data_IF_939975304519
#
_entry.id   IF_939975304519
#
_cell.length_a   1.000
_cell.length_b   1.000
_cell.length_c   1.000
_cell.angle_alpha   90.00
_cell.angle_beta   90.00
_cell.angle_gamma   90.00
#
_symmetry.space_group_name_H-M   'P 1'
#
loop_
_entity.id
_entity.type
_entity.pdbx_description
1 polymer ?
#
# COMPACT_ATOMS: atom_id res chain seq x y z
N UNK A 1 18.12 -10.99 -35.01
CA UNK A 1 17.99 -12.56 -34.19
C UNK A 1 18.41 -12.95 -32.84
N UNK A 2 17.95 -13.42 -31.99
CA UNK A 2 18.34 -13.70 -30.28
C UNK A 2 19.78 -14.65 -30.84
N UNK A 3 20.95 -14.39 -30.13
CA UNK A 3 21.88 -15.38 -30.12
C UNK A 3 21.67 -16.96 -29.39
N UNK A 4 22.20 -17.71 -29.03
CA UNK A 4 21.98 -19.25 -28.72
C UNK A 4 22.21 -18.86 -27.28
N UNK A 5 23.17 -18.32 -26.53
CA UNK A 5 23.87 -17.19 -25.36
C UNK A 5 23.36 -16.84 -24.78
N UNK A 6 22.84 -15.81 -25.45
CA UNK A 6 21.44 -14.24 -24.67
C UNK A 6 20.57 -14.95 -24.26
N UNK A 7 20.00 -16.20 -25.38
CA UNK A 7 19.01 -17.37 -24.64
C UNK A 7 19.16 -17.91 -23.53
N UNK A 8 20.34 -18.17 -23.27
CA UNK A 8 20.55 -18.69 -21.95
C UNK A 8 20.39 -17.61 -20.92
N UNK A 9 20.92 -16.90 -21.06
CA UNK A 9 21.53 -15.92 -19.63
C UNK A 9 19.94 -15.37 -19.72
N UNK A 10 18.88 -15.26 -20.38
CA UNK A 10 17.40 -14.74 -20.14
C UNK A 10 16.70 -15.92 -19.73
N UNK A 11 16.75 -16.92 -19.97
CA UNK A 11 16.67 -18.01 -19.01
C UNK A 11 16.96 -17.86 -17.54
N UNK A 12 18.26 -17.90 -17.50
CA UNK A 12 19.01 -17.77 -15.98
C UNK A 12 18.18 -16.92 -14.94
N UNK A 13 18.16 -15.35 -15.92
CA UNK A 13 17.41 -14.27 -15.29
C UNK A 13 16.33 -14.21 -14.58
N UNK A 14 15.33 -15.05 -15.76
CA UNK A 14 13.64 -15.35 -15.48
C UNK A 14 13.76 -16.06 -14.11
N UNK A 15 14.79 -17.36 -14.59
CA UNK A 15 14.47 -18.41 -12.99
C UNK A 15 14.90 -17.20 -11.68
N UNK A 16 16.12 -16.72 -11.92
CA UNK A 16 16.02 -15.84 -10.18
C UNK A 16 14.80 -14.89 -10.07
N UNK A 17 14.60 -13.95 -11.21
CA UNK A 17 13.41 -13.52 -11.17
C UNK A 17 12.03 -14.04 -10.39
N UNK A 18 11.98 -15.03 -11.03
CA UNK A 18 10.73 -16.22 -10.43
C UNK A 18 10.68 -16.80 -8.99
N UNK A 19 12.32 -17.02 -8.79
CA UNK A 19 12.57 -17.69 -7.30
C UNK A 19 12.09 -15.78 -6.11
N UNK A 20 13.26 -14.99 -7.01
CA UNK A 20 13.18 -14.03 -5.43
C UNK A 20 11.58 -13.35 -5.48
N UNK A 21 10.83 -13.18 -6.28
CA UNK A 21 9.54 -12.80 -6.50
C UNK A 21 8.86 -13.52 -6.03
N UNK A 22 8.39 -15.06 -5.98
CA UNK A 22 7.54 -15.88 -5.32
C UNK A 22 7.25 -15.34 -3.91
N UNK A 23 7.99 -15.50 -3.15
CA UNK A 23 7.71 -15.21 -1.39
C UNK A 23 7.01 -13.68 -1.51
N UNK A 24 7.23 -13.15 -2.06
CA UNK A 24 6.57 -11.14 -2.33
C UNK A 24 4.70 -11.79 -2.81
N UNK A 25 4.66 -12.60 -3.47
CA UNK A 25 3.55 -13.05 -3.94
C UNK A 25 2.36 -13.87 -3.19
N UNK A 26 3.54 -14.94 -2.69
CA UNK A 26 2.92 -15.55 -1.42
C UNK A 26 2.35 -14.67 -0.44
N UNK A 27 3.14 -13.88 -0.07
CA UNK A 27 2.71 -12.59 1.45
C UNK A 27 1.81 -11.79 0.63
N UNK A 28 1.57 -11.51 -0.35
CA UNK A 28 0.88 -10.11 -0.78
C UNK A 28 -1.11 -11.50 -1.14
N UNK A 29 -1.00 -12.29 -1.46
CA UNK A 29 -1.99 -13.38 -1.64
C UNK A 29 -2.69 -13.73 0.09
N UNK A 30 -1.63 -14.10 0.58
CA UNK A 30 -1.59 -14.46 2.24
C UNK A 30 -3.00 -13.12 3.09
N UNK A 31 -1.71 -12.26 2.73
CA UNK A 31 -2.32 -10.45 3.09
C UNK A 31 -3.50 -10.49 2.57
N UNK A 32 -4.08 -10.51 1.35
CA UNK A 32 -5.71 -10.02 1.03
C UNK A 32 -6.26 -10.97 1.19
N UNK A 33 -6.33 -12.62 1.50
CA UNK A 33 -6.98 -13.54 2.33
C UNK A 33 -7.30 -12.93 3.70
N UNK A 34 -6.25 -12.51 4.53
CA UNK A 34 -6.59 -12.47 5.66
C UNK A 34 -7.14 -10.87 6.10
N UNK A 35 -7.27 -10.12 5.27
CA UNK A 35 -7.87 -8.91 5.42
C UNK A 35 -8.76 -8.35 4.20
N UNK A 36 -9.91 -7.21 4.39
CA UNK A 36 -10.46 -7.13 3.54
C UNK A 36 -10.19 -6.25 2.80
N UNK A 37 -10.01 -6.50 1.43
CA UNK A 37 -9.20 -5.78 0.18
C UNK A 37 -9.63 -4.65 -0.97
N UNK A 38 -9.42 -3.98 -1.09
CA UNK A 38 -9.95 -2.90 -2.27
C UNK A 38 -9.47 -3.03 -3.57
N UNK A 39 -10.24 -3.03 -4.44
CA UNK A 39 -10.38 -3.56 -5.90
C UNK A 39 -9.15 -3.28 -6.38
N UNK A 40 -8.16 -2.20 -6.04
CA UNK A 40 -6.89 -1.64 -6.51
C UNK A 40 -5.67 -2.94 -6.11
N UNK A 41 -6.02 -3.20 -4.75
CA UNK A 41 -5.43 -4.20 -3.96
C UNK A 41 -5.55 -5.48 -5.01
N UNK A 42 -6.42 -5.77 -5.08
CA UNK A 42 -6.84 -7.20 -5.55
C UNK A 42 -6.00 -7.37 -7.11
N UNK A 43 -6.24 -6.42 -7.99
CA UNK A 43 -5.55 -6.31 -9.08
C UNK A 43 -4.55 -5.99 -9.47
N UNK A 44 -3.80 -5.44 -8.44
CA UNK A 44 -2.22 -5.34 -8.36
C UNK A 44 -1.35 -6.75 -8.25
N UNK A 45 -2.05 -7.42 -7.04
CA UNK A 45 -1.54 -9.14 -7.35
C UNK A 45 -2.29 -10.20 -8.05
N UNK A 46 -3.46 -9.82 -8.49
CA UNK A 46 -3.89 -10.62 -9.36
C UNK A 46 -2.71 -10.08 -11.17
N UNK A 47 -2.65 -8.82 -11.05
CA UNK A 47 -1.49 -8.14 -12.19
C UNK A 47 -0.27 -9.29 -12.09
N UNK A 48 0.46 -8.70 -10.93
CA UNK A 48 1.36 -9.32 -10.25
C UNK A 48 1.48 -11.47 -10.67
N UNK A 49 0.69 -11.94 -10.15
CA UNK A 49 0.57 -13.15 -10.05
C UNK A 49 0.68 -13.65 -11.83
N UNK A 50 -0.43 -12.90 -12.68
CA UNK A 50 -0.66 -13.25 -14.08
C UNK A 50 1.02 -13.39 -14.59
N UNK A 51 1.70 -11.78 -14.31
CA UNK A 51 2.71 -11.62 -14.67
C UNK A 51 3.80 -12.81 -14.28
N UNK A 52 3.77 -13.30 -13.29
CA UNK A 52 4.43 -14.51 -12.75
C UNK A 52 4.71 -15.69 -13.40
N UNK A 53 2.91 -16.17 -13.58
CA UNK A 53 2.72 -16.96 -14.38
C UNK A 53 3.32 -17.29 -16.15
N UNK A 54 3.16 -15.79 -16.33
CA UNK A 54 3.41 -15.74 -18.04
C UNK A 54 4.87 -15.84 -18.11
N UNK A 55 5.16 -15.24 -17.06
CA UNK A 55 7.38 -15.41 -16.98
C UNK A 55 7.39 -16.67 -17.04
N UNK A 56 6.73 -18.02 -15.84
CA UNK A 56 7.11 -19.14 -15.93
C UNK A 56 6.82 -20.12 -17.25
N UNK A 57 5.64 -19.83 -17.45
CA UNK A 57 5.33 -20.59 -18.64
C UNK A 57 6.26 -20.10 -19.77
N UNK A 58 7.08 -19.14 -19.85
CA UNK A 58 8.16 -19.20 -21.04
C UNK A 58 9.68 -19.28 -20.82
N UNK A 59 9.89 -20.80 -19.42
CA UNK A 59 10.45 -21.09 -19.34
C UNK A 59 10.76 -22.18 -20.39
N UNK A 60 11.83 -23.24 -21.03
CA UNK A 60 11.84 -23.85 -22.09
C UNK A 60 11.21 -24.99 -21.53
N UNK A 61 11.57 -26.11 -20.73
CA UNK A 61 10.59 -26.84 -20.08
C UNK A 61 9.44 -26.83 -19.74
N UNK A 62 8.60 -25.79 -19.24
CA UNK A 62 6.88 -25.21 -18.73
C UNK A 62 6.94 -25.94 -20.68
N UNK A 63 7.41 -25.01 -21.38
CA UNK A 63 6.54 -24.53 -22.71
C UNK A 63 6.55 -25.51 -23.51
N UNK A 64 7.63 -26.89 -23.68
CA UNK A 64 7.52 -28.12 -23.93
C UNK A 64 6.69 -28.84 -23.63
N UNK A 65 5.98 -28.83 -22.54
CA UNK A 65 4.84 -29.56 -21.59
C UNK A 65 3.65 -29.01 -22.34
N UNK A 66 3.46 -27.97 -22.47
CA UNK A 66 1.85 -26.99 -22.98
C UNK A 66 1.55 -27.45 -24.13
N UNK A 67 0.02 -27.38 -24.17
CA UNK A 67 -0.81 -27.60 -25.38
C UNK A 67 -0.33 -26.75 -26.58
N UNK A 68 -0.28 -27.42 -27.56
CA UNK A 68 -0.32 -26.57 -28.90
C UNK A 68 -0.98 -24.94 -28.92
N UNK A 69 -2.78 -25.18 -28.60
CA UNK A 69 -3.35 -24.31 -28.47
C UNK A 69 -3.14 -23.36 -27.11
N UNK A 70 -2.78 -23.42 -26.31
CA UNK A 70 -2.45 -22.47 -25.04
C UNK A 70 -1.13 -22.38 -25.50
N UNK A 71 0.20 -22.79 -26.09
CA UNK A 71 1.23 -21.56 -26.59
C UNK A 71 0.99 -20.76 -27.89
N UNK A 72 0.00 -21.30 -28.86
CA UNK A 72 -0.60 -20.63 -29.80
C UNK A 72 -1.18 -19.04 -29.42
N UNK A 73 -2.17 -19.24 -28.17
CA UNK A 73 -3.20 -18.39 -27.69
C UNK A 73 -2.04 -17.48 -26.80
N UNK A 74 -0.76 -18.05 -25.63
CA UNK A 74 -0.34 -16.93 -24.95
C UNK A 74 0.91 -16.78 -25.96
N UNK A 75 1.29 -16.59 -27.24
CA UNK A 75 2.21 -15.87 -27.87
C UNK A 75 1.10 -14.51 -28.75
N UNK A 76 0.20 -15.12 -28.94
CA UNK A 76 -0.49 -14.23 -29.63
C UNK A 76 -1.30 -12.96 -28.73
N UNK A 77 -1.05 -13.13 -27.40
CA UNK A 77 -1.90 -12.29 -26.77
C UNK A 77 -2.67 -12.45 -25.32
N UNK A 78 -2.84 -13.78 -25.49
CA UNK A 78 -3.80 -13.90 -24.02
C UNK A 78 -2.77 -13.17 -23.03
N UNK A 79 -1.82 -13.01 -21.96
CA UNK A 79 -1.19 -12.77 -21.31
C UNK A 79 -1.20 -11.19 -21.26
N UNK A 80 -1.04 -10.48 -22.40
CA UNK A 80 -1.13 -9.20 -22.77
C UNK A 80 -2.36 -8.70 -22.21
N UNK A 81 -3.34 -9.36 -23.07
CA UNK A 81 -4.75 -8.79 -23.03
C UNK A 81 -5.15 -8.98 -21.34
N UNK A 82 -4.64 -9.81 -20.69
CA UNK A 82 -5.40 -10.42 -19.58
C UNK A 82 -4.45 -9.37 -17.80
N UNK A 83 -3.23 -9.16 -18.06
CA UNK A 83 -2.14 -7.74 -18.05
C UNK A 83 -2.82 -6.69 -17.89
N UNK A 84 -3.40 -5.96 -19.44
CA UNK A 84 -4.28 -5.13 -20.07
C UNK A 84 -5.20 -5.07 -18.71
N UNK A 85 -6.09 -5.64 -18.81
CA UNK A 85 -7.30 -6.04 -17.91
C UNK A 85 -7.00 -5.73 -16.49
N UNK A 86 -6.08 -6.38 -15.48
CA UNK A 86 -6.06 -6.10 -14.74
C UNK A 86 -5.40 -4.70 -14.24
N UNK A 87 -4.47 -4.07 -15.06
CA UNK A 87 -4.45 -2.73 -15.35
C UNK A 87 -5.58 -1.22 -15.33
N UNK A 88 -6.71 -2.13 -16.03
CA UNK A 88 -7.56 -1.35 -15.87
C UNK A 88 -8.63 -1.38 -15.01
N UNK A 89 -8.51 -2.36 -14.40
CA UNK A 89 -9.10 -2.43 -13.42
C UNK A 89 -8.18 -1.87 -12.50
N UNK A 90 -7.62 -1.68 -11.78
CA UNK A 90 -6.81 -0.79 -10.59
C UNK A 90 -6.68 0.70 -11.72
N UNK A 91 -7.21 1.55 -12.43
CA UNK A 91 -7.34 2.73 -12.67
C UNK A 91 -8.63 2.75 -12.28
N UNK A 92 -9.39 2.06 -13.20
CA UNK A 92 -10.59 2.34 -12.38
C UNK A 92 -10.81 1.99 -10.65
N UNK A 93 -10.22 1.72 -10.01
CA UNK A 93 -10.43 1.22 -8.62
C UNK A 93 -9.34 2.76 -8.29
N UNK A 94 -8.48 3.46 -8.89
CA UNK A 94 -7.95 4.61 -8.46
C UNK A 94 -8.68 5.66 -8.72
N UNK A 95 -9.35 5.90 -9.94
CA UNK A 95 -10.42 6.71 -9.91
C UNK A 95 -11.78 6.97 -9.69
N UNK A 96 -12.36 5.41 -9.23
CA UNK A 96 -13.87 5.92 -8.47
C UNK A 96 -13.76 6.25 -7.17
N UNK A 97 -13.30 6.99 -6.82
CA UNK A 97 -13.63 8.11 -5.82
C UNK A 97 -15.01 8.06 -5.08
N UNK A 98 -16.09 7.56 -6.00
CA UNK A 98 -17.47 8.22 -5.55
C UNK A 98 -19.02 7.37 -5.18
N UNK A 99 -18.60 6.19 -5.76
CA UNK A 99 -20.30 5.25 -6.26
C UNK A 99 -19.99 3.88 -6.58
N UNK A 100 -20.17 3.27 -5.83
CA UNK A 100 -20.07 1.52 -6.19
C UNK A 100 -20.90 1.47 -7.42
N UNK A 101 -21.97 1.99 -7.99
CA UNK A 101 -22.74 1.39 -8.90
C UNK A 101 -21.75 1.56 -10.22
N UNK A 102 -21.02 2.94 -10.12
CA UNK A 102 -19.97 3.12 -11.07
C UNK A 102 -18.95 2.56 -11.51
N UNK A 103 -18.55 1.76 -10.42
CA UNK A 103 -17.48 1.30 -10.10
C UNK A 103 -17.82 -0.47 -10.60
N UNK A 104 -19.72 -1.01 -10.29
CA UNK A 104 -20.05 -2.05 -11.52
C UNK A 104 -19.99 -1.82 -12.51
N UNK A 105 -20.10 -0.61 -12.89
CA UNK A 105 -20.76 -0.58 -14.47
C UNK A 105 -19.14 -0.31 -15.13
N UNK A 106 -18.24 0.06 -14.81
CA UNK A 106 -16.93 0.56 -15.21
C UNK A 106 -16.38 -1.04 -15.01
N UNK A 107 -16.13 -2.05 -14.04
CA UNK A 107 -16.22 -3.17 -14.07
C UNK A 107 -16.65 -4.39 -15.47
N UNK A 108 -17.85 -4.02 -15.29
CA UNK A 108 -18.58 -4.68 -16.34
C UNK A 108 -17.62 -4.45 -17.80
N UNK A 109 -17.73 -2.89 -17.94
CA UNK A 109 -17.26 -2.37 -19.20
C UNK A 109 -16.28 -2.95 -19.70
N UNK A 110 -15.10 -3.16 -18.63
CA UNK A 110 -14.07 -3.81 -18.50
C UNK A 110 -13.79 -5.47 -19.06
N UNK A 111 -14.37 -5.62 -18.48
CA UNK A 111 -14.59 -7.08 -18.55
C UNK A 111 -15.18 -7.84 -19.96
N UNK A 112 -16.20 -6.76 -20.53
CA UNK A 112 -17.11 -6.87 -21.84
C UNK A 112 -15.89 -6.62 -23.44
N UNK A 113 -15.08 -5.64 -22.76
CA UNK A 113 -14.32 -5.18 -23.34
C UNK A 113 -12.83 -6.31 -23.98
N UNK A 114 -12.66 -7.00 -22.66
CA UNK A 114 -11.60 -8.21 -22.80
C UNK A 114 -11.93 -9.31 -23.13
N UNK A 115 -13.08 -9.75 -22.55
CA UNK A 115 -13.12 -10.92 -23.54
C UNK A 115 -13.36 -10.58 -25.08
N UNK A 116 -14.17 -9.78 -25.55
CA UNK A 116 -14.25 -9.48 -27.33
C UNK A 116 -12.83 -9.34 -27.62
N UNK A 117 -11.67 -8.63 -26.79
CA UNK A 117 -10.02 -9.08 -27.50
C UNK A 117 -9.61 -10.39 -27.31
N UNK A 118 -9.55 -10.96 -25.89
CA UNK A 118 -9.15 -12.37 -26.21
C UNK A 118 -10.26 -13.12 -26.80
N UNK A 119 -10.95 -13.19 -27.29
CA UNK A 119 -12.12 -14.14 -28.32
C UNK A 119 -11.02 -13.70 -29.80
N UNK A 120 -10.51 -12.27 -30.31
CA UNK A 120 -10.15 -12.24 -31.61
C UNK A 120 -8.83 -13.09 -31.46
N UNK A 121 -7.99 -12.54 -30.33
CA UNK A 121 -6.31 -12.65 -29.96
C UNK A 121 -6.81 -14.35 -30.42
N UNK A 122 -7.70 -15.18 -29.63
CA UNK A 122 -7.59 -16.73 -29.73
C UNK A 122 -7.83 -17.13 -31.01
N UNK A 123 -9.12 -16.55 -31.29
CA UNK A 123 -9.53 -16.95 -32.82
C UNK A 123 -8.24 -16.55 -34.03
N UNK A 124 -7.94 -15.16 -34.25
CA UNK A 124 -6.64 -15.17 -35.22
C UNK A 124 -5.35 -15.74 -34.63
N UNK A 125 -4.69 -16.18 -33.63
CA UNK A 125 -4.08 -17.47 -32.69
C UNK A 125 -4.07 -18.88 -33.49
N UNK A 126 -5.54 -19.37 -33.44
CA UNK A 126 -5.87 -20.30 -33.70
C UNK A 126 -5.72 -20.56 -35.04
N UNK A 127 -5.74 -19.42 -35.99
CA UNK A 127 -5.45 -19.92 -37.53
C UNK A 127 -4.51 -19.43 -38.13
N UNK A 128 -3.14 -19.32 -37.42
CA UNK A 128 -1.68 -19.48 -37.50
C UNK A 128 -1.21 -20.40 -37.77
N UNK A 129 -0.64 -20.71 -38.93
CA UNK A 129 0.94 -21.74 -39.20
C UNK A 129 1.60 -21.11 -38.24
N UNK A 130 2.25 -20.58 -38.59
CA UNK A 130 3.37 -20.21 -37.41
C UNK A 130 3.33 -20.41 -36.35
N UNK A 131 2.33 -20.02 -35.65
CA UNK A 131 2.23 -20.14 -34.01
C UNK A 131 1.53 -21.13 -33.58
N UNK A 132 1.25 -22.78 -34.52
CA UNK A 132 0.97 -23.73 -34.50
C UNK A 132 1.79 -24.68 -35.00
N UNK A 133 2.81 -24.64 -35.60
CA UNK A 133 3.22 -25.50 -36.39
C UNK A 133 5.07 -25.24 -34.98
N UNK A 134 5.33 -24.09 -34.73
CA UNK A 134 6.83 -24.13 -34.23
C UNK A 134 6.41 -24.52 -32.62
N UNK A 135 7.45 -25.46 -32.24
CA UNK A 135 7.57 -26.05 -30.96
C UNK A 135 8.53 -25.45 -29.94
N UNK A 136 9.26 -24.73 -30.93
CA UNK A 136 10.63 -24.44 -30.14
C UNK A 136 10.48 -22.94 -30.03
N UNK A 137 10.37 -22.00 -28.80
CA UNK A 137 10.15 -20.98 -28.28
C UNK A 137 11.14 -19.83 -29.27
N UNK A 138 12.09 -19.92 -29.36
CA UNK A 138 13.40 -19.60 -29.70
C UNK A 138 13.06 -19.11 -31.18
N UNK A 139 13.01 -20.18 -31.94
CA UNK A 139 12.58 -19.95 -33.40
C UNK A 139 11.14 -19.41 -33.61
N UNK A 140 10.17 -19.53 -32.73
CA UNK A 140 8.66 -18.83 -32.71
C UNK A 140 9.05 -17.78 -32.85
N UNK A 141 9.35 -17.27 -31.28
CA UNK A 141 9.80 -16.02 -31.53
C UNK A 141 10.74 -15.06 -32.72
N UNK A 142 11.50 -15.42 -33.33
CA UNK A 142 12.49 -14.96 -34.33
C UNK A 142 11.44 -15.14 -35.56
N UNK A 143 10.20 -16.34 -35.72
CA UNK A 143 9.92 -16.07 -37.41
C UNK A 143 8.25 -15.37 -36.59
N UNK A 144 8.02 -14.83 -35.48
CA UNK A 144 7.30 -13.64 -35.47
C UNK A 144 7.47 -12.47 -35.54
N UNK A 145 9.01 -12.26 -34.95
CA UNK A 145 9.38 -10.70 -35.44
C UNK A 145 10.16 -10.54 -37.32
N UNK A 146 10.34 -11.58 -37.86
CA UNK A 146 9.75 -11.64 -39.40
C UNK A 146 8.66 -11.51 -39.73
N UNK A 147 7.50 -11.43 -39.53
CA UNK A 147 6.29 -10.69 -40.01
C UNK A 147 5.52 -11.88 -40.77
N UNK A 148 5.91 -12.91 -40.97
CA UNK A 148 5.30 -13.53 -42.50
C UNK A 148 3.91 -14.28 -42.34
N UNK A 149 2.90 -14.35 -41.19
CA UNK A 149 1.72 -14.19 -41.18
C UNK A 149 0.68 -13.21 -40.13
N UNK A 150 -0.13 -12.97 -41.30
CA UNK A 150 -1.21 -12.19 -40.81
C UNK A 150 -2.18 -12.08 -39.79
N UNK A 151 -2.66 -13.60 -39.57
CA UNK A 151 -2.95 -13.87 -38.09
C UNK A 151 -2.29 -14.15 -37.23
N UNK A 152 -0.92 -14.11 -37.13
CA UNK A 152 0.01 -13.80 -35.95
C UNK A 152 0.15 -11.84 -35.44
N UNK A 153 -0.17 -11.67 -36.58
CA UNK A 153 0.16 -9.88 -36.93
C UNK A 153 -0.86 -9.53 -36.29
N UNK A 154 -2.34 -9.70 -36.22
CA UNK A 154 -3.66 -9.38 -35.76
C UNK A 154 -3.79 -9.65 -34.51
N UNK A 155 -3.60 -10.93 -34.06
CA UNK A 155 -3.42 -11.28 -32.30
C UNK A 155 -2.38 -10.38 -32.15
N UNK A 156 -1.45 -10.48 -32.31
CA UNK A 156 0.02 -9.59 -31.83
C UNK A 156 -1.02 -7.87 -31.59
N UNK A 157 -1.26 -7.37 -32.62
CA UNK A 157 -1.27 -6.47 -32.61
C UNK A 157 -3.00 -5.66 -32.00
N UNK A 158 -3.56 -6.18 -32.20
CA UNK A 158 -4.95 -6.17 -31.36
C UNK A 158 -4.58 -6.22 -29.51
N UNK A 159 -3.66 -6.74 -28.95
CA UNK A 159 -3.43 -7.34 -27.68
C UNK A 159 -2.35 -6.21 -27.14
N UNK A 160 -1.64 -5.94 -27.97
CA UNK A 160 -0.56 -4.73 -27.62
C UNK A 160 -1.28 -3.49 -28.03
N UNK A 161 -1.98 -2.86 -28.60
CA UNK A 161 -2.85 -2.53 -29.13
C UNK A 161 -3.67 -1.81 -27.57
N UNK A 162 -4.75 -2.89 -27.06
CA UNK A 162 -5.52 -2.85 -25.70
C UNK A 162 -4.15 -2.35 -24.58
N UNK A 163 -3.17 -2.87 -24.84
CA UNK A 163 -2.09 -2.85 -23.49
C UNK A 163 -1.88 -1.21 -24.08
N UNK A 164 -1.13 -1.02 -24.88
CA UNK A 164 -0.94 0.40 -25.63
C UNK A 164 -2.35 1.47 -24.71
N UNK A 165 -2.97 1.40 -25.28
CA UNK A 165 -4.38 2.18 -24.36
C UNK A 165 -4.57 2.59 -23.01
N UNK A 166 -4.50 0.97 -22.49
CA UNK A 166 -3.85 1.03 -21.40
C UNK A 166 -3.34 1.70 -20.02
N UNK A 167 -1.94 1.76 -21.36
CA UNK A 167 -0.78 2.52 -20.61
C UNK A 167 -1.24 3.64 -20.52
N UNK A 168 -1.49 3.88 -21.64
CA UNK A 168 -2.09 5.94 -21.93
C UNK A 168 -2.51 5.99 -21.10
N UNK A 169 -3.80 5.45 -20.45
CA UNK A 169 -4.68 5.83 -19.53
C UNK A 169 -3.96 5.88 -18.26
N UNK A 170 -3.38 4.51 -17.56
CA UNK A 170 -2.53 4.65 -16.39
C UNK A 170 -1.86 5.30 -16.34
N UNK A 171 -0.89 6.00 -17.57
CA UNK A 171 0.13 7.33 -17.01
C UNK A 171 -0.50 8.72 -17.16
N UNK A 172 -1.73 8.54 -17.80
CA UNK A 172 -2.78 9.88 -17.43
C UNK A 172 -3.36 10.50 -16.08
N UNK A 173 -3.71 8.75 -15.53
CA UNK A 173 -4.59 9.08 -14.28
C UNK A 173 -3.34 9.19 -13.17
N UNK A 174 -1.90 8.20 -13.78
CA UNK A 174 -1.19 8.49 -12.72
C UNK A 174 -0.20 10.13 -12.59
N UNK A 175 -0.21 10.54 -13.28
CA UNK A 175 0.14 12.30 -13.59
C UNK A 175 -0.51 12.95 -12.81
N UNK A 176 -2.22 12.74 -13.00
CA UNK A 176 -3.07 13.97 -12.09
C UNK A 176 -3.16 13.53 -10.73
N UNK A 177 -3.02 12.08 -10.78
CA UNK A 177 -2.88 12.03 -8.93
C UNK A 177 -1.43 11.82 -8.09
N UNK A 178 -0.27 12.45 -9.23
CA UNK A 178 0.81 12.20 -8.57
C UNK A 178 0.90 13.27 -7.51
N UNK A 179 1.04 13.17 -6.30
CA UNK A 179 1.18 14.39 -4.83
C UNK A 179 2.09 13.53 -3.92
N UNK A 180 2.87 14.56 -3.13
CA UNK A 180 3.93 14.37 -2.07
C UNK A 180 2.96 13.13 -1.23
N UNK A 181 2.16 12.46 -1.02
CA UNK A 181 1.91 11.65 -0.31
C UNK A 181 2.87 10.23 -0.72
N UNK A 182 2.99 9.29 -0.08
CA UNK A 182 3.53 7.54 -0.66
C UNK A 182 3.01 7.27 -1.77
N UNK A 183 1.01 7.39 -1.55
CA UNK A 183 0.82 6.69 -2.38
C UNK A 183 0.57 7.71 -3.94
N UNK A 184 0.72 8.85 -4.34
CA UNK A 184 0.80 9.84 -5.24
C UNK A 184 2.18 9.44 -6.38
N UNK A 185 3.47 9.80 -4.82
CA UNK A 185 4.77 9.11 -5.49
C UNK A 185 4.42 8.37 -6.68
N UNK A 186 3.92 6.87 -5.70
CA UNK A 186 3.90 5.85 -6.23
C UNK A 186 3.56 5.82 -7.67
N UNK A 187 1.93 6.07 -7.72
CA UNK A 187 1.25 6.44 -8.88
C UNK A 187 2.09 7.55 -10.12
N UNK A 188 2.87 8.59 -9.41
CA UNK A 188 3.58 9.35 -10.65
C UNK A 188 4.84 8.28 -11.05
N UNK A 189 5.66 7.50 -10.07
CA UNK A 189 6.50 6.73 -10.84
C UNK A 189 5.70 5.58 -11.99
N UNK A 190 4.56 5.05 -11.94
CA UNK A 190 3.97 4.24 -12.01
C UNK A 190 3.81 5.17 -13.89
N UNK A 191 3.18 6.03 -13.95
CA UNK A 191 2.58 6.94 -14.84
C UNK A 191 4.35 6.88 -15.79
N UNK A 192 5.15 7.36 -15.37
CA UNK A 192 6.73 7.35 -15.84
C UNK A 192 6.82 6.05 -16.37
N UNK A 193 6.71 4.68 -15.78
CA UNK A 193 6.63 3.68 -16.32
C UNK A 193 6.28 3.36 -17.28
N UNK A 194 4.54 3.77 -17.12
CA UNK A 194 3.84 3.55 -18.24
C UNK A 194 4.31 4.06 -19.87
N UNK A 195 4.28 5.26 -19.61
CA UNK A 195 5.54 6.26 -20.48
C UNK A 195 6.30 5.33 -21.12
N UNK A 196 7.28 4.60 -20.90
CA UNK A 196 8.46 3.86 -21.21
C UNK A 196 7.98 2.78 -21.71
N UNK A 197 6.92 1.85 -20.83
CA UNK A 197 6.58 0.74 -21.36
C UNK A 197 5.29 0.98 -22.96
N UNK A 198 4.79 2.23 -23.06
CA UNK A 198 3.93 2.17 -24.05
C UNK A 198 4.92 2.27 -25.40
N UNK A 199 6.08 3.24 -24.97
CA UNK A 199 6.97 3.32 -26.45
C UNK A 199 7.43 2.15 -26.71
N UNK A 200 7.67 0.96 -25.53
CA UNK A 200 8.20 -0.31 -26.11
C UNK A 200 6.99 -1.00 -26.49
N UNK A 201 6.31 -1.03 -26.06
CA UNK A 201 4.88 -1.53 -27.06
C UNK A 201 4.40 -2.05 -28.51
N UNK A 202 4.77 -0.09 -28.60
CA UNK A 202 3.86 1.20 -29.81
C UNK A 202 5.36 0.43 -30.78
N UNK A 203 6.74 0.45 -30.43
CA UNK A 203 7.75 -0.24 -31.79
C UNK A 203 7.96 -1.03 -31.36
N UNK A 204 7.79 -2.13 -30.71
CA UNK A 204 8.00 -3.56 -30.50
C UNK A 204 6.95 -4.27 -31.18
N UNK A 205 5.52 -4.22 -30.26
CA UNK A 205 4.34 -4.90 -30.26
C UNK A 205 3.16 -4.81 -31.43
N UNK A 206 2.90 -3.41 -31.89
CA UNK A 206 2.54 -2.89 -33.09
C UNK A 206 3.11 -2.13 -34.42
N UNK A 207 4.17 -1.74 -34.64
CA UNK A 207 5.03 -1.18 -35.47
C UNK A 207 5.84 -1.90 -36.34
N UNK A 208 6.75 -2.74 -35.31
CA UNK A 208 7.58 -4.23 -35.98
C UNK A 208 6.35 -5.08 -36.68
N UNK A 209 5.55 -5.96 -36.11
CA UNK A 209 4.65 -6.68 -37.09
C UNK A 209 3.76 -6.24 -38.13
N UNK A 210 3.15 -4.57 -37.93
CA UNK A 210 3.13 -4.06 -39.20
C UNK A 210 4.08 -3.79 -40.42
N UNK A 211 5.12 -3.56 -40.08
CA UNK A 211 6.50 -3.59 -41.07
C UNK A 211 6.86 -4.75 -41.53
N UNK A 212 6.58 -5.84 -41.49
CA UNK A 212 7.15 -7.29 -41.97
C UNK A 212 8.76 -7.33 -41.44
N UNK A 213 9.13 -6.65 -39.93
CA UNK A 213 10.77 -6.51 -39.89
C UNK A 213 11.42 -5.78 -40.94
N UNK A 214 10.90 -5.16 -42.08
CA UNK A 214 11.71 -4.13 -43.34
C UNK A 214 12.03 -3.34 -42.65
N UNK A 215 11.84 -2.22 -41.92
CA UNK A 215 12.43 -0.94 -41.27
C UNK A 215 13.65 -1.22 -41.30
N UNK A 216 14.62 -0.46 -42.44
CA UNK A 216 16.38 -0.27 -42.30
C UNK A 216 16.43 0.72 -40.86
N UNK A 217 15.89 1.23 -40.23
CA UNK A 217 16.21 1.89 -39.10
C UNK A 217 15.54 1.00 -37.71
N UNK A 218 14.75 -0.23 -38.16
CA UNK A 218 13.98 -0.85 -37.09
C UNK A 218 14.43 -2.00 -36.54
N UNK A 219 15.97 -2.57 -37.19
CA UNK A 219 15.88 -4.06 -37.41
C UNK A 219 16.64 -3.91 -35.83
N UNK A 220 17.50 -2.91 -35.64
CA UNK A 220 18.83 -2.74 -34.81
C UNK A 220 18.69 -2.05 -33.70
N UNK A 221 18.48 -0.83 -33.95
CA UNK A 221 17.68 0.09 -33.17
C UNK A 221 16.72 -0.11 -32.29
N UNK A 222 15.84 -0.45 -33.27
CA UNK A 222 14.39 -0.73 -32.75
C UNK A 222 14.41 -2.12 -31.82
N UNK A 223 15.24 -2.50 -31.66
CA UNK A 223 15.36 -3.93 -30.63
C UNK A 223 16.17 -3.47 -29.34
N UNK A 224 16.99 -2.34 -29.84
CA UNK A 224 17.72 -1.87 -28.49
C UNK A 224 16.19 -0.77 -27.73
N UNK A 225 16.00 0.29 -28.58
CA UNK A 225 14.89 0.66 -28.20
C UNK A 225 14.27 0.09 -27.52
N UNK A 226 13.53 -1.21 -27.92
CA UNK A 226 12.38 -2.25 -27.36
C UNK A 226 13.04 -2.33 -25.71
N UNK A 227 13.95 -3.13 -26.00
CA UNK A 227 14.60 -3.41 -25.04
C UNK A 227 15.17 -2.57 -23.52
N UNK A 228 15.83 -1.78 -24.17
CA UNK A 228 16.07 -0.80 -22.83
C UNK A 228 14.94 -0.33 -22.57
N UNK A 229 13.52 0.10 -23.15
CA UNK A 229 12.62 0.85 -22.52
C UNK A 229 11.65 0.07 -21.87
N UNK A 230 11.44 -1.37 -22.37
CA UNK A 230 10.77 -2.28 -21.82
C UNK A 230 11.97 -2.47 -20.08
N UNK A 231 12.72 -2.49 -20.15
CA UNK A 231 13.36 -2.90 -19.34
C UNK A 231 13.45 -1.78 -17.81
N UNK A 232 14.07 -0.40 -18.56
CA UNK A 232 13.13 0.70 -17.70
C UNK A 232 11.73 0.81 -17.37
N UNK A 233 11.05 0.53 -17.73
CA UNK A 233 9.31 0.44 -17.63
C UNK A 233 9.35 -0.44 -16.39
N UNK A 234 9.39 -1.63 -16.82
CA UNK A 234 9.24 -2.79 -16.13
C UNK A 234 9.83 -2.74 -14.09
N UNK A 235 11.37 -2.29 -14.46
CA UNK A 235 11.59 -1.46 -13.49
C UNK A 235 11.12 -0.72 -12.47
N UNK A 236 10.82 0.21 -13.36
CA UNK A 236 9.97 1.45 -12.45
C UNK A 236 8.93 0.93 -11.88
N UNK A 237 8.09 -0.02 -12.93
CA UNK A 237 6.42 -0.24 -12.81
C UNK A 237 6.69 -1.38 -11.01
N UNK A 238 8.13 -1.88 -11.23
CA UNK A 238 8.42 -2.73 -10.16
C UNK A 238 8.02 -1.80 -8.51
N UNK A 239 8.71 -0.61 -9.37
CA UNK A 239 9.17 0.51 -7.81
C UNK A 239 8.21 1.22 -7.35
N UNK A 240 7.22 1.49 -8.42
CA UNK A 240 5.74 2.00 -8.55
C UNK A 240 4.61 1.44 -7.78
N UNK A 241 4.82 0.21 -7.65
CA UNK A 241 4.19 -0.88 -6.80
C UNK A 241 4.52 -1.56 -5.79
N UNK A 242 5.46 -1.11 -5.47
CA UNK A 242 6.48 -1.70 -4.20
C UNK A 242 6.78 -0.37 -3.48
N UNK A 243 6.31 1.08 -3.88
CA UNK A 243 6.74 2.02 -2.79
C UNK A 243 6.06 2.66 -2.02
N UNK A 244 4.50 2.81 -2.03
CA UNK A 244 3.81 2.83 -0.84
C UNK A 244 3.59 2.12 0.39
N UNK A 245 3.53 0.93 -0.04
CA UNK A 245 3.67 -0.55 1.05
C UNK A 245 4.96 -0.33 2.28
N UNK A 246 6.20 0.29 0.90
CA UNK A 246 7.31 -0.06 1.66
C UNK A 246 7.92 1.29 2.56
N UNK A 247 7.35 2.65 2.06
CA UNK A 247 7.46 3.39 2.91
C UNK A 247 6.30 3.58 3.68
N UNK A 248 5.08 3.27 4.02
CA UNK A 248 4.25 3.71 4.52
C UNK A 248 4.73 2.33 5.94
N UNK A 249 5.42 1.11 5.36
CA UNK A 249 5.98 0.58 6.62
C UNK A 249 7.29 0.89 7.28
N UNK A 250 7.80 2.06 6.42
CA UNK A 250 8.92 2.45 7.16
C UNK A 250 8.91 3.61 8.15
N UNK A 251 8.00 4.47 7.71
CA UNK A 251 6.96 5.25 8.30
C UNK A 251 6.43 4.54 9.54
N UNK A 252 5.49 3.70 9.42
CA UNK A 252 4.75 3.18 10.78
C UNK A 252 6.11 2.41 11.80
N UNK A 253 7.17 1.68 11.33
CA UNK A 253 8.25 1.26 12.15
C UNK A 253 8.88 2.54 12.60
N UNK A 254 9.32 3.69 11.98
CA UNK A 254 9.69 4.82 12.91
C UNK A 254 8.81 5.46 13.87
N UNK A 255 7.68 5.74 13.51
CA UNK A 255 6.58 6.28 14.25
C UNK A 255 6.49 5.34 15.94
N UNK A 256 6.38 3.96 15.55
CA UNK A 256 6.04 3.05 16.47
C UNK A 256 7.62 3.08 17.62
N UNK A 257 8.30 3.20 16.93
CA UNK A 257 10.09 3.11 17.63
C UNK A 257 9.88 4.97 18.47
N UNK A 258 9.06 5.63 18.03
CA UNK A 258 9.22 7.03 18.41
C UNK A 258 7.87 6.68 19.83
N UNK A 259 7.22 5.98 19.82
CA UNK A 259 6.16 6.21 20.89
C UNK A 259 6.30 4.81 22.05
N UNK A 260 7.51 4.12 21.69
CA UNK A 260 7.70 2.55 22.74
C UNK A 260 8.19 3.68 23.93
N UNK A 261 9.04 4.38 24.06
CA UNK A 261 9.73 4.49 25.19
C UNK A 261 8.51 5.28 26.47
N UNK A 262 7.63 5.98 25.49
CA UNK A 262 6.83 6.98 26.44
C UNK A 262 5.29 5.25 27.09
N UNK A 263 5.24 5.23 25.79
CA UNK A 263 4.07 3.29 25.92
C UNK A 263 4.82 2.61 26.73
N UNK A 264 5.72 2.04 26.84
CA UNK A 264 6.18 0.91 28.15
C UNK A 264 6.44 1.78 29.13
N UNK A 265 6.70 2.84 29.34
CA UNK A 265 6.67 3.58 30.80
C UNK A 265 4.98 3.82 31.63
N UNK A 266 4.31 4.19 30.51
CA UNK A 266 2.74 4.07 31.05
C UNK A 266 2.43 2.73 31.45
N UNK A 267 2.79 1.74 30.63
CA UNK A 267 2.23 0.54 30.69
C UNK A 267 2.70 -0.30 32.20
N UNK A 268 4.18 0.15 32.66
CA UNK A 268 4.83 -0.45 33.68
C UNK A 268 3.88 0.61 34.90
N UNK A 269 2.95 1.57 34.60
CA UNK A 269 2.27 2.11 36.32
C UNK A 269 1.02 1.40 35.67
N UNK A 270 0.26 1.37 34.61
CA UNK A 270 -1.11 0.98 34.28
C UNK A 270 -0.89 0.12 33.78
N UNK A 271 -0.85 -1.43 34.31
CA UNK A 271 -0.32 -2.56 32.90
C UNK A 271 -2.18 -2.93 32.70
N UNK A 272 -2.87 -2.82 33.41
CA UNK A 272 -4.43 -2.99 33.10
C UNK A 272 -4.83 -2.02 31.95
N UNK A 273 -4.46 -0.69 31.72
CA UNK A 273 -4.81 0.31 30.41
C UNK A 273 -4.63 -0.43 28.94
N UNK A 274 -3.53 -1.37 28.66
CA UNK A 274 -2.98 -1.95 27.60
C UNK A 274 -3.57 -3.39 27.43
N UNK A 275 -4.58 -3.91 26.99
CA UNK A 275 -4.54 -5.34 26.35
C UNK A 275 -3.62 -6.41 26.27
N UNK A 276 -3.35 -7.13 26.19
CA UNK A 276 -2.37 -8.23 25.62
C UNK A 276 -2.30 -7.70 24.19
N UNK A 277 -1.05 -7.74 23.45
CA UNK A 277 -1.03 -7.46 22.47
C UNK A 277 -1.94 -8.41 21.39
N UNK A 278 -3.13 -7.92 20.64
CA UNK A 278 -3.43 -8.77 19.36
C UNK A 278 -2.49 -9.09 18.27
N UNK A 279 -2.35 -10.43 18.31
CA UNK A 279 -1.14 -10.50 17.47
C UNK A 279 -1.65 -10.51 15.88
N UNK A 280 -2.55 -9.50 15.64
CA UNK A 280 -3.31 -9.47 14.35
C UNK A 280 -3.68 -8.16 13.71
N UNK A 281 -2.80 -6.99 14.40
CA UNK A 281 -2.81 -5.35 14.21
C UNK A 281 -2.21 -5.62 13.08
N UNK A 282 -2.45 -4.26 12.46
CA UNK A 282 -1.51 -3.56 10.97
C UNK A 282 -0.50 -2.68 11.87
N UNK A 283 0.53 -2.54 11.43
CA UNK A 283 1.67 -1.55 11.98
C UNK A 283 0.90 -0.25 12.25
N UNK A 284 -0.29 0.11 10.95
CA UNK A 284 -0.62 2.10 11.07
C UNK A 284 -1.17 1.71 12.26
N UNK A 285 -2.23 1.03 12.22
CA UNK A 285 -3.39 0.89 13.08
C UNK A 285 -2.64 0.63 14.41
N UNK A 286 -1.54 -0.25 14.95
CA UNK A 286 -0.74 -0.17 16.14
C UNK A 286 -0.35 1.07 16.68
N UNK A 287 0.41 2.11 15.43
CA UNK A 287 0.54 3.41 16.10
C UNK A 287 -0.77 3.81 16.40
N UNK A 288 -1.49 4.18 15.54
CA UNK A 288 -2.79 5.04 16.01
C UNK A 288 -3.82 4.68 17.05
N UNK A 289 -3.33 3.32 17.55
CA UNK A 289 -3.76 2.62 19.29
C UNK A 289 -2.97 3.11 20.21
N UNK A 290 -1.62 2.99 20.12
CA UNK A 290 -0.74 3.65 20.80
C UNK A 290 -0.92 5.01 20.77
N UNK A 291 -0.86 5.84 20.04
CA UNK A 291 -1.35 7.01 20.62
C UNK A 291 -2.35 7.32 21.16
N UNK A 292 -4.03 6.77 21.33
CA UNK A 292 -4.56 6.60 22.50
C UNK A 292 -4.25 6.16 23.34
N UNK A 293 -3.64 4.95 23.04
CA UNK A 293 -3.23 4.28 25.10
C UNK A 293 -2.34 5.61 25.64
N UNK A 294 -1.29 6.32 24.51
CA UNK A 294 -0.84 7.06 25.32
C UNK A 294 -1.70 8.10 26.16
N UNK A 295 -2.33 8.68 25.29
CA UNK A 295 -3.65 10.30 25.52
C UNK A 295 -4.24 9.60 26.77
N UNK A 296 -4.88 8.40 27.12
CA UNK A 296 -5.24 7.85 28.27
C UNK A 296 -5.09 7.42 29.47
N UNK A 297 -3.70 6.97 29.17
CA UNK A 297 -2.46 7.26 30.37
C UNK A 297 -1.81 8.16 30.61
N UNK A 298 -1.73 9.05 29.96
CA UNK A 298 -1.83 10.67 30.53
C UNK A 298 -2.71 11.08 31.57
N UNK A 299 -4.17 10.78 31.01
CA UNK A 299 -5.03 11.15 31.83
C UNK A 299 -5.16 10.47 32.89
N UNK A 300 -4.77 9.39 33.21
CA UNK A 300 -4.87 8.55 34.04
C UNK A 300 -3.81 8.70 35.06
N UNK A 301 -2.36 9.11 34.44
CA UNK A 301 -1.59 9.63 35.30
C UNK A 301 -1.78 10.81 36.05
N UNK A 302 -2.86 11.76 35.30
CA UNK A 302 -2.61 12.86 35.91
C UNK A 302 -4.01 12.64 36.94
N UNK A 303 -4.67 11.85 37.07
CA UNK A 303 -5.83 11.88 37.88
C UNK A 303 -5.35 11.27 39.44
N UNK A 304 -4.14 9.95 38.79
CA UNK A 304 -3.51 9.23 40.04
C UNK A 304 -2.52 10.57 40.70
N UNK A 305 -1.70 11.19 39.67
CA UNK A 305 -0.95 12.59 40.58
C UNK A 305 -2.44 13.38 41.27
N UNK A 306 -3.03 13.56 41.26
CA UNK A 306 -4.17 14.67 41.56
C UNK A 306 -4.23 15.84 40.93
N UNK A 307 -3.37 15.78 40.13
CA UNK A 307 -2.88 17.07 38.68
C UNK A 307 -3.64 18.12 39.24
N UNK A 308 -3.89 18.92 39.44
CA UNK A 308 -5.09 20.67 39.33
C UNK A 308 -5.49 20.45 37.77
N UNK A 309 -6.94 20.77 37.51
CA UNK A 309 -7.68 21.18 36.42
C UNK A 309 -6.74 22.67 35.51
N UNK A 310 -6.70 23.53 36.30
CA UNK A 310 -6.64 25.07 35.90
C UNK A 310 -5.04 25.47 36.38
N UNK A 311 -4.47 25.74 35.99
CA UNK A 311 -3.07 26.74 36.84
C UNK A 311 -3.46 28.05 36.20
N UNK A 312 -3.01 28.93 37.55
CA UNK A 312 -2.35 30.51 37.07
C UNK A 312 -1.43 30.49 36.55
N UNK A 313 -0.56 29.48 36.52
CA UNK A 313 0.85 29.64 35.69
C UNK A 313 0.69 29.86 34.12
N UNK A 314 0.86 30.67 33.30
CA UNK A 314 0.84 30.70 31.45
C UNK A 314 1.60 29.65 31.21
N UNK A 315 0.66 28.85 30.22
CA UNK A 315 1.06 28.13 29.62
C UNK A 315 2.69 28.31 28.61
N UNK A 316 4.07 27.60 28.60
CA UNK A 316 4.55 27.66 27.78
C UNK A 316 4.43 27.96 25.77
N UNK A 317 4.17 28.77 25.62
CA UNK A 317 4.05 29.57 24.10
C UNK A 317 4.93 28.25 23.41
N UNK A 318 5.78 27.89 23.48
CA UNK A 318 6.36 26.89 23.00
C UNK A 318 6.15 25.61 22.82
N UNK A 319 5.33 24.87 21.83
CA UNK A 319 5.93 23.93 21.60
C UNK A 319 6.41 22.83 22.42
N UNK A 320 7.55 23.14 21.95
CA UNK A 320 8.92 22.31 22.34
C UNK A 320 8.99 22.17 23.79
N UNK A 321 8.92 23.30 24.39
CA UNK A 321 8.94 23.61 26.01
C UNK A 321 8.30 22.87 26.46
N UNK A 322 6.58 23.37 26.07
CA UNK A 322 5.70 22.50 26.86
C UNK A 322 5.96 20.68 26.57
N UNK A 323 6.16 20.51 25.72
CA UNK A 323 6.57 18.84 25.42
C UNK A 323 7.23 18.38 26.18
N UNK A 324 8.51 19.05 26.15
CA UNK A 324 9.98 19.10 27.22
C UNK A 324 9.22 18.99 28.73
N UNK A 325 8.66 20.02 29.24
CA UNK A 325 7.76 19.61 30.46
C UNK A 325 6.74 18.60 30.67
N UNK A 326 5.98 18.41 29.74
CA UNK A 326 5.23 17.15 30.30
C UNK A 326 5.76 15.84 30.07
N UNK A 327 6.94 15.60 29.53
CA UNK A 327 7.27 14.86 29.22
C UNK A 327 9.01 14.79 30.88
N UNK A 328 8.94 15.54 31.51
CA UNK A 328 9.49 15.58 32.55
C UNK A 328 8.69 15.17 33.23
N UNK A 329 7.61 16.00 33.80
CA UNK A 329 6.24 15.48 34.67
C UNK A 329 6.14 14.15 34.69
N UNK A 330 5.99 13.48 33.04
CA UNK A 330 5.89 12.12 33.06
C UNK A 330 7.13 11.20 33.20
N UNK A 331 7.96 12.02 33.48
CA UNK A 331 9.28 11.31 34.19
C UNK A 331 9.48 11.10 36.04
N UNK A 332 8.13 11.76 36.27
CA UNK A 332 8.14 12.07 37.87
C UNK A 332 8.65 13.01 38.31
N UNK A 333 9.23 14.55 37.38
CA UNK A 333 9.66 15.68 38.26
C UNK A 333 8.61 16.78 38.23
N UNK A 334 8.76 16.73 39.67
CA UNK A 334 7.86 18.09 40.13
C UNK A 334 7.80 19.40 39.70
N UNK A 335 7.01 19.69 38.94
CA UNK A 335 7.11 20.98 37.88
C UNK A 335 6.26 22.00 38.98
N UNK A 336 6.25 23.01 39.30
CA UNK A 336 5.57 24.07 39.79
C UNK A 336 4.34 24.64 38.59
N UNK A 337 3.13 24.51 39.04
CA UNK A 337 2.03 25.31 38.23
C UNK A 337 1.67 24.16 37.16
N UNK A 338 2.07 22.49 36.72
CA UNK A 338 1.46 22.00 36.10
C UNK A 338 0.32 21.47 36.53
N UNK A 339 -0.47 21.42 35.26
CA UNK A 339 -1.83 21.51 35.47
C UNK A 339 -2.48 20.13 34.04
N UNK A 340 -3.61 19.79 34.28
CA UNK A 340 -4.33 18.85 33.31
C UNK A 340 -4.20 19.56 32.12
N UNK A 341 -4.41 21.18 31.84
CA UNK A 341 -4.47 21.99 30.56
C UNK A 341 -3.05 21.86 29.87
N UNK A 342 -2.32 21.36 30.34
CA UNK A 342 -0.75 21.03 29.73
C UNK A 342 -0.41 20.00 28.88
N UNK A 343 -1.48 19.05 29.35
CA UNK A 343 -1.62 18.03 28.70
C UNK A 343 -2.29 17.77 27.36
N UNK A 344 -3.37 18.98 27.05
CA UNK A 344 -3.89 19.25 26.04
C UNK A 344 -2.96 19.54 24.61
N UNK A 345 -3.73 19.39 23.65
CA UNK A 345 -2.97 19.78 22.15
C UNK A 345 -2.91 21.11 22.30
N UNK A 346 -1.30 22.15 21.96
CA UNK A 346 -1.93 23.44 21.40
C UNK A 346 -2.70 23.53 20.10
N UNK A 347 -2.81 24.93 20.31
CA UNK A 347 -3.20 25.41 18.98
C UNK A 347 -2.66 25.11 17.38
N UNK A 348 -3.42 24.83 16.63
CA UNK A 348 -2.63 24.65 15.53
C UNK A 348 -1.74 23.45 15.53
N UNK A 349 -1.74 22.21 16.70
CA UNK A 349 -1.41 21.06 16.72
C UNK A 349 -2.81 19.79 16.55
N UNK A 350 -2.60 18.81 15.80
CA UNK A 350 -3.34 17.69 15.82
C UNK A 350 -3.20 17.00 17.38
N UNK A 351 -4.21 16.37 17.97
CA UNK A 351 -3.63 15.32 19.01
C UNK A 351 -2.40 14.38 19.07
N UNK A 352 -2.48 13.63 17.94
CA UNK A 352 -1.92 12.97 17.49
C UNK A 352 -0.45 13.35 17.50
N UNK A 353 -0.20 14.40 16.78
CA UNK A 353 0.87 15.11 16.80
C UNK A 353 1.73 16.00 17.93
N UNK A 354 1.03 16.13 18.68
CA UNK A 354 0.99 16.38 20.05
C UNK A 354 1.49 15.25 21.03
N UNK A 355 0.93 13.94 21.09
CA UNK A 355 1.33 12.83 21.78
C UNK A 355 3.00 12.63 20.78
N UNK A 356 3.15 12.38 19.99
CA UNK A 356 4.53 12.20 19.39
C UNK A 356 5.75 13.78 19.72
N UNK A 357 5.22 14.90 19.79
CA UNK A 357 6.16 15.76 20.19
C UNK A 357 6.65 15.41 22.02
N UNK A 358 5.46 15.07 22.94
CA UNK A 358 5.69 14.28 23.82
C UNK A 358 6.64 13.29 24.41
N UNK A 359 6.65 12.18 23.15
CA UNK A 359 7.37 11.43 22.73
C UNK A 359 8.55 11.37 22.90
N UNK A 360 8.83 12.11 21.76
CA UNK A 360 10.26 12.60 21.28
C UNK A 360 10.76 13.31 22.63
N UNK A 361 9.92 14.29 22.66
CA UNK A 361 10.89 14.93 24.46
C UNK A 361 11.17 13.76 25.29
N UNK A 362 10.27 13.02 25.59
CA UNK A 362 10.68 12.03 26.61
C UNK A 362 11.58 11.05 26.18
N UNK A 363 12.00 10.70 24.77
CA UNK A 363 13.20 9.94 24.50
C UNK A 363 14.12 10.87 24.75
N UNK A 364 14.27 12.22 24.69
CA UNK A 364 15.54 13.52 24.69
C UNK A 364 15.99 13.61 25.92
N UNK A 365 14.92 13.16 27.23
CA UNK A 365 15.43 12.96 28.14
C UNK A 365 16.32 11.88 28.98
N UNK A 366 16.21 10.73 27.98
CA UNK A 366 16.75 9.41 27.95
C UNK A 366 15.87 8.86 29.26
N UNK A 367 15.49 7.49 28.54
CA UNK A 367 14.96 6.68 29.23
C UNK A 367 15.11 6.24 30.67
N UNK A 368 15.29 7.05 31.93
CA UNK A 368 15.71 7.28 33.22
C UNK A 368 15.15 5.53 33.73
N UNK A 369 15.93 4.81 34.10
CA UNK A 369 15.38 4.14 35.27
C UNK A 369 14.23 4.40 35.80
N UNK A 370 12.88 4.78 35.31
CA UNK A 370 11.93 5.67 36.34
C UNK A 370 11.58 5.18 37.58
N UNK A 371 12.51 5.10 38.57
CA UNK A 371 11.72 4.56 39.90
C UNK A 371 11.12 5.05 40.57
N UNK A 372 10.08 4.80 40.35
CA UNK A 372 8.51 4.87 40.57
C UNK A 372 8.59 5.11 42.64
N UNK A 373 9.36 4.41 42.99
CA UNK A 373 9.40 3.45 44.34
C UNK A 373 9.96 4.51 45.29
N UNK A 374 10.15 5.71 45.07
CA UNK A 374 10.06 6.45 46.21
C UNK A 374 9.01 7.29 46.59
N UNK A 375 7.79 7.68 45.98
CA UNK A 375 6.88 8.66 45.64
C UNK A 375 5.55 8.14 46.90
N UNK A 376 5.64 6.21 47.59
CA UNK A 376 4.84 5.64 48.44
C UNK A 376 5.47 5.93 49.82
N UNK A 377 5.93 6.90 50.42
CA UNK A 377 6.11 7.60 51.52
C UNK A 377 5.27 9.02 51.83
N UNK A 378 4.02 9.30 51.60
CA UNK A 378 3.06 10.14 52.45
C UNK A 378 1.90 9.23 52.26
N UNK A 379 1.63 9.08 54.14
CA UNK A 379 0.34 8.57 54.22
C UNK A 379 -0.53 10.02 54.29
N UNK A 380 -1.38 10.06 53.27
CA UNK A 380 -2.50 10.70 53.65
C UNK A 380 -3.04 10.34 54.93
N UNK A 381 -3.07 11.44 55.96
CA UNK A 381 -4.06 11.05 57.25
C UNK A 381 -5.49 11.64 56.88
N UNK A 382 -6.42 10.45 56.00
CA UNK A 382 -7.72 10.73 56.06
C UNK A 382 -7.77 11.02 57.81
N UNK A 383 -8.52 11.88 58.41
CA UNK A 383 -8.87 11.94 59.15
C UNK A 383 -10.39 12.00 59.03
N UNK A 384 -11.10 10.50 59.70
CA UNK A 384 -12.09 10.39 60.35
C UNK A 384 -13.35 10.93 60.80
N UNK A 385 -14.15 11.76 60.30
CA UNK A 385 -14.92 12.65 61.11
C UNK A 385 -16.23 12.91 60.47
N UNK A 386 -17.16 12.46 61.07
CA UNK A 386 -18.54 12.37 61.45
C UNK A 386 -19.50 12.66 60.06
N UNK A 387 -20.10 11.76 59.21
CA UNK A 387 -21.17 11.93 58.88
C UNK A 387 -22.44 10.81 59.56
N UNK A 388 -22.90 10.43 60.52
CA UNK A 388 -24.01 9.59 60.82
C UNK A 388 -24.79 9.94 61.74
N UNK A 389 -26.37 10.82 61.16
CA UNK A 389 -27.29 11.19 61.88
C UNK A 389 -27.83 12.06 60.63
N UNK A 390 -28.81 12.18 60.09
CA UNK A 390 -30.06 12.12 60.63
C UNK A 390 -30.95 10.99 59.57
N UNK A 391 -31.57 10.04 60.21
CA UNK A 391 -33.27 9.58 59.45
C UNK A 391 -34.01 9.98 58.90
N UNK A 392 -35.00 10.14 58.54
CA UNK A 392 -36.38 9.98 58.59
C UNK A 392 -37.04 11.28 57.54
N UNK A 393 -37.88 10.36 56.11
CA UNK A 393 -38.96 10.72 55.97
C UNK A 393 -39.81 12.01 55.18
N UNK A 394 -39.95 11.02 53.68
CA UNK A 394 -41.12 11.57 52.82
C UNK A 394 -40.92 10.96 51.69
N UNK A 395 -41.61 10.16 51.20
CA UNK A 395 -42.34 9.48 50.76
C UNK A 395 -43.46 10.84 49.83
N UNK A 396 -44.22 10.54 48.38
CA UNK A 396 -44.86 11.36 47.89
C UNK A 396 -44.52 12.02 46.72
N UNK A 397 -44.58 10.76 45.30
CA UNK A 397 -45.86 11.69 44.18
C UNK A 397 -45.19 12.33 43.14
N UNK A 398 -45.55 11.84 42.16
CA UNK A 398 -45.79 12.66 40.89
C UNK A 398 -45.17 13.28 40.08
N UNK A 399 -45.23 12.95 38.31
CA UNK A 399 -45.18 13.40 37.28
C UNK A 399 -44.75 14.13 36.41
N UNK A 400 -44.68 14.02 35.26
CA UNK A 400 -44.58 14.79 34.18
C UNK A 400 -43.50 15.83 33.91
N UNK A 401 -42.56 15.82 32.84
CA UNK A 401 -43.19 16.17 31.46
C UNK A 401 -42.21 16.27 30.43
N UNK A 402 -41.49 15.72 29.71
CA UNK A 402 -41.54 15.99 28.65
C UNK A 402 -40.75 17.00 27.59
N UNK A 403 -39.84 16.26 26.28
CA UNK A 403 -39.41 17.92 25.41
C UNK A 403 -38.27 18.33 26.10
N UNK A 404 -37.22 18.84 25.53
CA UNK A 404 -36.85 18.35 23.81
C UNK A 404 -36.06 19.50 23.57
N UNK A 405 -35.34 18.53 21.74
CA UNK A 405 -34.15 19.19 21.32
C UNK A 405 -32.42 19.56 22.00
N UNK A 406 -31.54 19.33 21.99
CA UNK A 406 -30.96 19.42 20.39
C UNK A 406 -30.59 20.99 20.24
N UNK A 407 -29.27 20.83 20.17
CA UNK A 407 -28.42 21.47 19.75
C UNK A 407 -27.27 21.64 19.69
#
# INVERSE_FOLDING_TARGET
MISPWIWQVMQIVRFVFLLCFLPVLVYRIWRLWRYPATAPAIAVTCFGVIMWFWLFTFTDTVWSLMPVQFRAASMGGLFVATVAMCAQVFILGVAASASPDRMRRGMRIILGVTAVILVVVSVSASQSQVLLATKDLHELTNALLDGGDSSAIVASVVGNGYLAVTLVQLAWVGFRHADRTPVGTGLGILAVASSFQFVAVASGGIWRPLTGGHDLISVRYGLVLQSLTGSVGVTLLTVGFLWPPVVLRIKARRDERRLRPLHDALARVFPQLFPPEESRIRLSDLVFEWTTHIQDGLTLLAQHRQTPMHTEVELPLSKADRAAQVAKWVAGKALSGFSCEWLLAPEGLSDEEWVFEVADSFRRLGSPGVTWRDQEASPVHYTSGDVNRTLETADGGRRRQGDVCAR
#
